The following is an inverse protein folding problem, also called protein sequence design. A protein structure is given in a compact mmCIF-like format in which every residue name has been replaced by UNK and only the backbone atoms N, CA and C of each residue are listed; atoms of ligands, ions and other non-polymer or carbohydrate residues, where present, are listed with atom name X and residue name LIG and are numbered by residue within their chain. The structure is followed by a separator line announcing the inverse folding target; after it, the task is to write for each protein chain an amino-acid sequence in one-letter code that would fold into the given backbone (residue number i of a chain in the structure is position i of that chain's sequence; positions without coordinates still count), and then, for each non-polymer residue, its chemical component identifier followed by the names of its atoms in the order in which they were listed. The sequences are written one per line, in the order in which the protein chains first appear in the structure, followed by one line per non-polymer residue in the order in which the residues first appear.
data_IF_300144298133
#
_entry.id   IF_300144298133
#
_cell.length_a   1.000
_cell.length_b   1.000
_cell.length_c   1.000
_cell.angle_alpha   90.00
_cell.angle_beta   90.00
_cell.angle_gamma   90.00
#
_symmetry.space_group_name_H-M   'P 1'
#
loop_
_entity.id
_entity.type
_entity.pdbx_description
1 polymer ?
#
# COMPACT_ATOMS: atom_id res chain seq x y z
N UNK A 1 -51.75 33.17 -30.57
CA UNK A 1 -50.97 31.83 -30.80
C UNK A 1 -49.73 32.10 -29.65
N UNK A 2 -50.24 30.73 -28.82
CA UNK A 2 -49.21 31.00 -27.97
C UNK A 2 -47.83 30.45 -27.99
N UNK A 3 -46.48 31.32 -27.85
CA UNK A 3 -45.42 31.08 -27.95
C UNK A 3 -44.58 29.74 -26.81
N UNK A 4 -44.23 28.52 -26.73
CA UNK A 4 -44.12 27.43 -26.24
C UNK A 4 -42.44 27.75 -25.44
N UNK A 5 -41.87 28.35 -24.62
CA UNK A 5 -40.88 27.79 -23.90
C UNK A 5 -40.28 26.32 -23.52
N UNK A 6 -39.37 26.17 -24.78
CA UNK A 6 -38.49 24.89 -24.01
C UNK A 6 -37.57 25.19 -23.11
N UNK A 7 -38.07 24.85 -21.79
CA UNK A 7 -37.30 24.42 -20.45
C UNK A 7 -35.99 23.21 -20.91
N UNK A 8 -34.93 23.29 -21.04
CA UNK A 8 -33.68 22.53 -21.15
C UNK A 8 -34.03 22.33 -19.03
N UNK A 9 -33.99 21.10 -19.18
CA UNK A 9 -33.94 20.67 -17.68
C UNK A 9 -32.28 20.14 -17.86
N UNK A 10 -31.04 20.38 -16.87
CA UNK A 10 -30.03 20.27 -16.76
C UNK A 10 -30.40 19.34 -15.89
N UNK A 11 -30.06 18.00 -15.88
CA UNK A 11 -30.09 17.00 -15.29
C UNK A 11 -28.75 16.85 -14.71
N UNK A 12 -28.70 17.00 -13.31
CA UNK A 12 -27.43 16.75 -12.45
C UNK A 12 -26.62 15.70 -12.86
N UNK A 13 -25.11 16.27 -13.05
CA UNK A 13 -23.99 15.33 -13.34
C UNK A 13 -24.18 14.65 -11.71
N UNK A 14 -25.14 13.42 -11.77
CA UNK A 14 -24.24 11.97 -10.47
C UNK A 14 -22.42 12.14 -11.21
N UNK A 15 -21.77 12.59 -9.75
CA UNK A 15 -20.60 12.75 -9.88
C UNK A 15 -20.39 11.61 -9.35
N UNK A 16 -19.87 10.65 -9.56
CA UNK A 16 -19.47 8.98 -9.71
C UNK A 16 -18.86 8.81 -7.93
N UNK A 17 -19.55 8.33 -7.09
CA UNK A 17 -19.18 8.32 -5.37
C UNK A 17 -17.68 7.62 -5.43
N UNK A 18 -16.66 8.29 -4.67
CA UNK A 18 -15.24 7.67 -4.79
C UNK A 18 -15.41 6.89 -4.21
N UNK A 19 -14.69 5.93 -4.20
CA UNK A 19 -14.14 5.15 -2.78
C UNK A 19 -13.92 5.47 -2.12
N UNK A 20 -14.76 5.09 -0.26
CA UNK A 20 -14.82 5.53 0.85
C UNK A 20 -13.31 5.19 1.06
N UNK A 21 -12.78 5.24 1.96
CA UNK A 21 -11.38 5.37 2.88
C UNK A 21 -11.39 3.73 3.07
N UNK A 22 -12.71 3.14 3.44
CA UNK A 22 -12.94 1.65 3.50
C UNK A 22 -12.11 0.93 2.53
N UNK A 23 -11.80 1.43 1.40
CA UNK A 23 -11.44 0.50 0.14
C UNK A 23 -9.51 0.63 -0.02
N UNK A 24 -8.85 1.33 0.97
CA UNK A 24 -7.32 1.46 1.30
C UNK A 24 -7.26 0.37 2.78
N UNK A 25 -7.89 0.51 3.56
CA UNK A 25 -7.86 0.27 4.74
C UNK A 25 -8.41 -1.46 5.16
N UNK A 26 -7.31 -2.42 5.36
CA UNK A 26 -7.91 -3.72 5.36
C UNK A 26 -8.24 -4.00 7.36
N UNK A 27 -9.32 -4.78 7.55
CA UNK A 27 -8.80 -5.47 8.94
C UNK A 27 -7.41 -6.07 9.19
N UNK A 28 -6.47 -6.14 9.61
CA UNK A 28 -5.20 -6.59 10.06
C UNK A 28 -6.08 -8.42 10.23
N UNK A 29 -4.84 -9.25 10.10
CA UNK A 29 -4.91 -10.73 10.55
C UNK A 29 -4.71 -10.84 11.97
N UNK A 30 -6.08 -10.70 12.99
CA UNK A 30 -6.23 -11.13 14.32
C UNK A 30 -5.67 -12.39 14.81
N UNK A 31 -5.15 -13.33 14.25
CA UNK A 31 -4.56 -14.25 14.65
C UNK A 31 -3.47 -14.39 15.11
N UNK A 32 -3.13 -14.66 16.88
CA UNK A 32 -2.72 -14.83 17.23
C UNK A 32 -1.07 -15.67 16.81
N UNK A 33 0.03 -15.21 16.50
CA UNK A 33 1.11 -16.20 16.02
C UNK A 33 1.33 -17.66 17.00
N UNK A 34 1.06 -17.32 18.61
CA UNK A 34 1.50 -18.33 19.04
C UNK A 34 1.30 -20.13 18.94
N UNK A 35 0.03 -20.09 18.13
CA UNK A 35 -0.71 -21.15 17.91
C UNK A 35 -0.65 -21.53 15.93
N UNK A 36 0.48 -20.71 15.34
CA UNK A 36 0.57 -20.79 14.11
C UNK A 36 1.65 -21.66 13.93
N UNK A 37 0.96 -22.84 13.13
CA UNK A 37 2.19 -24.19 12.57
C UNK A 37 3.31 -23.50 12.07
N UNK A 38 4.42 -23.67 12.46
CA UNK A 38 6.06 -24.25 11.85
C UNK A 38 5.45 -24.31 10.29
N UNK A 39 6.21 -23.53 9.18
CA UNK A 39 6.29 -24.29 7.44
C UNK A 39 4.60 -24.29 7.36
N UNK A 40 3.87 -23.33 7.42
CA UNK A 40 2.46 -23.37 6.92
C UNK A 40 2.62 -23.23 5.71
N UNK A 41 1.96 -23.27 4.52
CA UNK A 41 1.66 -23.17 3.41
C UNK A 41 0.47 -23.05 3.12
N UNK A 42 -0.21 -21.66 2.44
CA UNK A 42 -1.11 -20.82 2.46
C UNK A 42 -1.36 -20.98 0.63
N UNK A 43 -2.38 -21.23 -0.13
CA UNK A 43 -3.07 -21.23 -1.26
C UNK A 43 -3.95 -20.27 -1.59
N UNK A 44 -3.12 -18.92 -2.19
CA UNK A 44 -4.03 -17.76 -3.15
C UNK A 44 -4.25 -18.03 -4.22
N UNK A 45 -5.93 -17.53 -4.73
CA UNK A 45 -5.78 -17.14 -6.27
C UNK A 45 -5.49 -15.45 -6.32
N UNK A 46 -4.94 -15.10 -7.71
CA UNK A 46 -4.83 -13.62 -7.89
C UNK A 46 -5.24 -12.95 -9.05
N UNK A 47 -6.09 -11.93 -9.56
CA UNK A 47 -6.71 -11.92 -10.60
C UNK A 47 -5.73 -10.57 -10.86
N UNK A 48 -5.33 -10.07 -12.05
CA UNK A 48 -4.43 -9.28 -12.76
C UNK A 48 -5.87 -8.33 -14.11
N UNK A 49 -6.34 -7.58 -13.10
CA UNK A 49 -7.83 -7.14 -14.51
C UNK A 49 -7.42 -5.41 -14.63
N UNK A 50 -7.84 -5.40 -15.62
CA UNK A 50 -8.48 -3.90 -16.32
C UNK A 50 -9.09 -3.29 -15.56
N UNK A 51 -8.97 -2.49 -15.15
CA UNK A 51 -10.19 -1.54 -13.79
C UNK A 51 -10.95 -0.37 -14.83
N UNK A 52 -10.06 -0.01 -15.73
CA UNK A 52 -10.55 0.97 -16.36
C UNK A 52 -8.98 1.33 -17.27
N UNK A 53 -9.18 2.03 -18.52
CA UNK A 53 -8.24 2.71 -19.34
C UNK A 53 -6.63 2.78 -18.85
N UNK A 54 -7.19 3.53 -17.37
CA UNK A 54 -5.77 4.16 -16.51
C UNK A 54 -5.48 3.40 -16.25
N UNK A 55 -6.41 1.87 -15.69
CA UNK A 55 -5.54 1.31 -13.85
C UNK A 55 -5.80 -0.16 -14.65
N UNK A 56 -4.79 -0.73 -14.10
CA UNK A 56 -4.56 -2.39 -14.14
C UNK A 56 -4.57 -2.91 -12.51
N UNK A 57 -5.17 -3.88 -12.05
CA UNK A 57 -4.90 -3.95 -10.68
C UNK A 57 -4.90 -5.39 -10.28
N UNK A 58 -4.46 -5.88 -8.98
CA UNK A 58 -4.46 -7.05 -8.31
C UNK A 58 -5.50 -7.44 -7.36
N UNK A 59 -6.19 -8.40 -7.52
CA UNK A 59 -7.40 -8.80 -6.80
C UNK A 59 -7.94 -10.12 -5.97
N UNK A 60 -8.34 -10.46 -4.97
CA UNK A 60 -8.32 -11.15 -4.63
C UNK A 60 -9.34 -12.22 -5.10
N UNK A 61 -10.28 -11.95 -6.19
CA UNK A 61 -11.61 -12.39 -6.53
C UNK A 61 -11.86 -11.96 -7.94
N UNK A 62 -12.43 -12.57 -8.69
CA UNK A 62 -12.99 -12.25 -9.89
C UNK A 62 -13.42 -10.39 -10.00
N UNK A 63 -13.82 -9.89 -10.57
CA UNK A 63 -14.15 -8.30 -10.41
C UNK A 63 -14.13 -7.54 -9.37
N UNK A 64 -12.53 -7.66 -8.33
CA UNK A 64 -12.40 -7.38 -7.37
C UNK A 64 -10.93 -7.05 -7.16
N UNK A 65 -10.65 -6.34 -8.57
CA UNK A 65 -9.19 -5.70 -8.23
C UNK A 65 -8.66 -4.32 -7.63
N UNK A 66 -8.15 -4.04 -7.43
CA UNK A 66 -7.60 -2.67 -6.49
C UNK A 66 -6.41 -2.07 -7.08
N UNK A 67 -5.98 -0.44 -6.77
CA UNK A 67 -4.78 -0.40 -6.97
C UNK A 67 -4.63 0.63 -5.55
N UNK A 68 -3.82 0.34 -4.24
CA UNK A 68 -2.81 -0.73 -4.72
C UNK A 68 -3.53 -2.29 -4.35
N UNK A 69 -2.85 -3.19 -4.99
CA UNK A 69 -3.62 -4.31 -4.82
C UNK A 69 -3.39 -5.34 -2.97
N UNK A 70 -4.41 -5.93 -3.10
CA UNK A 70 -4.19 -6.97 -2.20
C UNK A 70 -2.90 -6.60 -0.80
N UNK A 71 -3.27 -6.28 0.19
CA UNK A 71 -2.15 -6.36 1.28
C UNK A 71 -1.99 -8.17 1.69
N UNK A 72 -0.61 -8.54 1.12
CA UNK A 72 -0.47 -9.93 1.46
C UNK A 72 0.08 -10.08 2.85
N UNK A 73 -0.18 -10.88 4.04
CA UNK A 73 0.58 -11.16 4.89
C UNK A 73 1.02 -12.40 5.18
N UNK A 74 2.65 -12.66 5.88
CA UNK A 74 3.28 -13.98 5.81
C UNK A 74 3.92 -13.63 7.65
N UNK A 75 3.99 -14.87 8.25
CA UNK A 75 5.06 -14.48 9.27
C UNK A 75 6.35 -16.01 8.73
N UNK A 76 7.58 -15.58 9.16
CA UNK A 76 8.84 -16.05 9.06
C UNK A 76 8.34 -17.77 9.03
N UNK A 77 8.99 -18.07 8.11
CA UNK A 77 8.90 -20.02 8.51
C UNK A 77 7.83 -20.18 7.39
N UNK A 78 6.41 -19.35 7.17
CA UNK A 78 5.55 -19.66 6.29
C UNK A 78 5.97 -19.54 4.92
N UNK A 79 4.67 -20.29 3.57
CA UNK A 79 5.12 -20.27 2.35
C UNK A 79 3.68 -19.89 1.77
N UNK A 80 3.63 -19.00 0.57
CA UNK A 80 2.57 -18.57 -0.18
C UNK A 80 2.95 -19.03 -1.59
N UNK A 81 1.76 -19.89 -1.69
CA UNK A 81 1.64 -20.33 -3.23
C UNK A 81 0.63 -19.54 -3.75
N UNK A 82 0.55 -18.90 -4.95
CA UNK A 82 -0.13 -17.89 -5.60
C UNK A 82 -0.72 -18.10 -6.93
N UNK A 83 -1.94 -18.64 -7.30
CA UNK A 83 -2.39 -18.99 -9.01
C UNK A 83 -2.49 -17.45 -9.08
N UNK A 84 -1.74 -16.86 -9.86
CA UNK A 84 -1.67 -15.71 -10.39
C UNK A 84 -2.99 -15.54 -12.34
N UNK A 85 -3.86 -15.45 -12.59
CA UNK A 85 -4.81 -15.50 -13.66
C UNK A 85 -4.77 -14.10 -14.17
N UNK A 86 -4.57 -14.18 -15.50
CA UNK A 86 -3.84 -12.94 -16.13
C UNK A 86 -5.12 -13.15 -17.14
N UNK A 87 -6.32 -12.03 -16.69
CA UNK A 87 -7.68 -11.77 -17.54
C UNK A 87 -7.29 -10.56 -18.29
N UNK A 88 -6.11 -10.08 -18.49
CA UNK A 88 -5.92 -9.12 -19.37
C UNK A 88 -5.74 -9.25 -20.92
N UNK A 89 -5.47 -8.61 -21.98
CA UNK A 89 -4.80 -8.73 -23.00
C UNK A 89 -3.36 -8.45 -23.35
N UNK A 90 -2.99 -8.27 -22.19
CA UNK A 90 -0.87 -8.23 -22.30
C UNK A 90 -0.68 -9.34 -21.50
N UNK A 91 0.65 -9.57 -21.56
CA UNK A 91 1.36 -10.37 -21.00
C UNK A 91 2.14 -9.38 -19.58
N UNK A 92 1.63 -10.20 -18.38
CA UNK A 92 1.88 -9.52 -16.96
C UNK A 92 2.59 -10.28 -16.11
N UNK A 93 3.24 -10.59 -14.67
CA UNK A 93 3.55 -10.70 -14.13
C UNK A 93 3.21 -10.40 -12.36
N UNK A 94 3.80 -11.52 -11.59
CA UNK A 94 4.39 -11.07 -10.13
C UNK A 94 5.69 -11.27 -9.38
N UNK A 95 6.22 -9.94 -9.41
CA UNK A 95 7.71 -10.61 -8.77
C UNK A 95 7.45 -9.64 -7.13
N UNK A 96 8.39 -9.99 -6.54
CA UNK A 96 8.33 -9.33 -4.83
C UNK A 96 9.73 -9.49 -4.38
N UNK A 97 9.68 -8.68 -3.51
CA UNK A 97 10.69 -8.38 -2.71
C UNK A 97 10.89 -8.89 -1.24
N UNK A 98 12.05 -9.41 -1.25
CA UNK A 98 12.70 -9.56 0.35
C UNK A 98 12.10 -10.69 0.58
N UNK A 99 11.38 -12.07 -0.03
CA UNK A 99 10.71 -13.04 0.50
C UNK A 99 12.15 -14.23 -0.04
N UNK A 100 12.17 -15.19 -0.01
CA UNK A 100 12.52 -16.52 -1.05
C UNK A 100 11.97 -16.85 -1.86
N UNK A 101 12.41 -16.99 -3.40
CA UNK A 101 12.06 -17.10 -4.51
C UNK A 101 12.70 -17.98 -5.24
N UNK A 102 12.75 -19.32 -5.93
CA UNK A 102 13.19 -19.20 -7.49
C UNK A 102 13.07 -18.70 -8.40
N UNK A 103 13.80 -18.90 -9.92
CA UNK A 103 13.76 -18.39 -10.64
C UNK A 103 12.62 -18.61 -11.73
N UNK A 104 11.39 -19.53 -11.34
CA UNK A 104 10.58 -20.06 -11.65
C UNK A 104 9.18 -19.17 -11.49
N UNK A 105 8.97 -18.30 -10.31
CA UNK A 105 8.95 -17.23 -9.48
C UNK A 105 9.32 -15.85 -9.71
N UNK A 106 10.44 -16.14 -10.36
CA UNK A 106 10.55 -14.30 -10.47
C UNK A 106 10.13 -13.46 -10.80
N UNK A 107 8.69 -13.76 -12.01
CA UNK A 107 8.07 -12.89 -12.57
C UNK A 107 8.51 -12.32 -13.70
N UNK A 108 9.88 -12.59 -14.13
CA UNK A 108 10.64 -12.17 -14.98
C UNK A 108 11.10 -12.88 -16.90
N UNK A 109 10.88 -12.04 -17.77
CA UNK A 109 10.62 -12.88 -18.84
C UNK A 109 11.84 -13.90 -19.30
N UNK A 110 13.15 -13.48 -18.63
CA UNK A 110 14.74 -13.83 -18.85
C UNK A 110 14.24 -15.67 -18.23
N UNK A 111 13.55 -15.59 -17.46
CA UNK A 111 13.14 -16.78 -16.57
C UNK A 111 11.88 -17.37 -17.04
N UNK A 112 11.56 -17.19 -18.03
CA UNK A 112 9.60 -17.67 -18.38
C UNK A 112 9.11 -17.61 -17.41
N UNK A 113 9.01 -16.88 -16.72
CA UNK A 113 8.09 -16.48 -15.52
C UNK A 113 7.08 -15.89 -15.80
N UNK A 114 6.98 -14.91 -17.04
CA UNK A 114 5.90 -14.35 -16.87
C UNK A 114 4.44 -15.08 -16.99
N UNK A 115 3.13 -14.62 -17.20
CA UNK A 115 2.15 -14.90 -17.45
C UNK A 115 1.27 -14.30 -18.86
N UNK A 116 1.49 -14.97 -19.70
CA UNK A 116 0.62 -14.17 -20.75
C UNK A 116 -0.80 -14.65 -21.06
N UNK A 117 -1.48 -12.99 -21.65
CA UNK A 117 -2.45 -13.08 -21.52
C UNK A 117 -4.02 -14.23 -21.73
N UNK A 118 -4.88 -14.08 -20.83
CA UNK A 118 -5.80 -15.63 -20.46
C UNK A 118 -4.89 -16.52 -19.81
N UNK A 119 -3.96 -16.83 -19.49
CA UNK A 119 -3.35 -17.84 -18.80
C UNK A 119 -3.20 -17.36 -17.11
N UNK A 120 -2.72 -18.90 -16.87
CA UNK A 120 -2.41 -18.80 -15.50
C UNK A 120 -1.29 -19.16 -15.17
N UNK A 121 -0.73 -18.76 -13.63
CA UNK A 121 0.43 -19.36 -13.15
C UNK A 121 0.85 -19.43 -11.89
N UNK A 122 1.49 -20.39 -10.95
CA UNK A 122 1.59 -20.49 -9.75
C UNK A 122 2.93 -19.62 -9.53
N UNK A 123 2.85 -18.72 -8.71
CA UNK A 123 4.55 -18.58 -8.17
C UNK A 123 4.34 -18.70 -6.42
N UNK A 124 5.45 -19.18 -5.90
CA UNK A 124 5.99 -19.78 -4.78
C UNK A 124 6.83 -18.75 -4.01
N UNK A 125 6.22 -18.15 -2.97
CA UNK A 125 7.04 -17.52 -2.03
C UNK A 125 7.50 -18.00 -0.83
N UNK A 126 8.26 -18.08 -0.23
CA UNK A 126 8.76 -18.65 0.97
C UNK A 126 9.40 -17.84 1.31
N UNK A 127 9.22 -18.18 3.00
CA UNK A 127 10.24 -17.31 4.01
C UNK A 127 10.78 -18.21 5.02
N UNK A 128 11.56 -17.56 5.96
CA UNK A 128 12.44 -18.15 6.75
C UNK A 128 12.49 -17.69 8.18
N UNK A 129 12.87 -18.03 9.55
CA UNK A 129 13.20 -17.52 10.29
C UNK A 129 14.73 -17.34 10.55
N UNK A 130 15.09 -16.38 11.54
CA UNK A 130 16.84 -16.24 11.56
C UNK A 130 17.64 -17.25 12.36
N UNK A 131 18.74 -17.85 11.54
CA UNK A 131 19.47 -19.00 11.80
C UNK A 131 20.76 -18.73 12.19
N UNK A 132 21.92 -19.55 12.50
CA UNK A 132 22.86 -19.38 12.52
C UNK A 132 23.50 -19.99 11.01
N UNK A 133 24.43 -19.28 10.92
CA UNK A 133 24.88 -20.57 9.35
C UNK A 133 26.32 -21.56 9.92
N UNK A 134 26.42 -22.24 9.16
CA UNK A 134 27.58 -23.54 9.73
C UNK A 134 28.58 -22.63 9.97
N UNK A 135 29.12 -21.47 9.01
CA UNK A 135 29.94 -20.39 8.83
C UNK A 135 30.50 -19.46 10.29
N UNK A 136 29.14 -19.58 11.38
CA UNK A 136 28.99 -19.19 12.14
C UNK A 136 28.43 -17.44 12.20
N UNK A 137 27.96 -17.31 11.17
CA UNK A 137 27.61 -16.19 10.69
C UNK A 137 26.11 -16.04 11.06
N UNK A 138 25.18 -14.89 11.24
CA UNK A 138 23.55 -15.05 11.20
C UNK A 138 23.12 -14.75 10.11
N UNK A 139 22.27 -15.60 9.72
CA UNK A 139 21.18 -15.36 8.63
C UNK A 139 20.10 -14.53 9.13
N UNK A 140 19.53 -13.10 8.86
CA UNK A 140 18.39 -12.36 9.29
C UNK A 140 17.57 -13.29 8.30
N UNK A 141 15.81 -13.24 9.66
CA UNK A 141 14.86 -13.68 8.94
C UNK A 141 13.87 -12.83 7.57
N UNK A 142 12.92 -13.58 7.20
CA UNK A 142 12.40 -12.59 5.89
C UNK A 142 11.23 -11.65 6.98
N UNK A 143 11.48 -10.86 7.82
CA UNK A 143 10.60 -10.25 8.24
C UNK A 143 10.56 -8.67 8.10
N UNK A 144 9.58 -8.11 7.57
CA UNK A 144 9.99 -6.89 6.93
C UNK A 144 8.77 -6.15 6.48
N UNK A 145 8.62 -5.04 6.04
CA UNK A 145 7.60 -4.25 5.26
C UNK A 145 8.31 -4.47 3.32
N UNK A 146 7.16 -5.25 3.00
CA UNK A 146 8.06 -5.68 1.78
C UNK A 146 6.92 -5.19 0.32
N UNK A 147 7.20 -5.27 -0.98
CA UNK A 147 6.09 -5.17 -1.66
C UNK A 147 6.02 -6.22 -3.07
N UNK A 148 4.96 -6.19 -3.44
CA UNK A 148 5.08 -7.20 -5.08
C UNK A 148 4.42 -6.57 -6.30
N UNK A 149 5.13 -6.33 -7.51
CA UNK A 149 4.53 -5.70 -8.74
C UNK A 149 4.77 -6.40 -10.14
N UNK A 150 4.22 -5.92 -10.70
CA UNK A 150 4.51 -6.13 -12.38
C UNK A 150 5.77 -6.04 -12.73
N UNK A 151 6.43 -7.36 -13.44
CA UNK A 151 7.90 -7.23 -13.69
C UNK A 151 8.13 -7.63 -15.28
N UNK A 152 6.58 -7.41 -16.25
CA UNK A 152 6.26 -7.61 -17.58
C UNK A 152 5.28 -6.98 -18.66
N UNK A 153 4.84 -6.47 -18.36
CA UNK A 153 3.79 -5.40 -18.79
C UNK A 153 4.83 -4.28 -19.83
N UNK A 154 4.47 -3.82 -20.56
CA UNK A 154 5.43 -2.74 -21.54
C UNK A 154 6.52 -2.81 -21.47
N UNK A 155 7.32 -3.65 -20.54
CA UNK A 155 8.93 -3.71 -20.81
C UNK A 155 8.96 -5.01 -19.95
N UNK A 156 10.60 -5.51 -20.15
CA UNK A 156 11.08 -6.12 -19.00
C UNK A 156 11.12 -5.75 -17.62
N UNK A 157 10.98 -4.60 -17.32
CA UNK A 157 11.08 -4.26 -15.97
C UNK A 157 9.48 -3.55 -15.65
N UNK A 158 8.01 -3.72 -16.19
CA UNK A 158 7.20 -3.86 -15.35
C UNK A 158 6.97 -2.84 -15.44
N UNK A 159 7.70 -1.59 -16.41
CA UNK A 159 7.25 0.02 -16.28
C UNK A 159 6.07 0.18 -16.50
N UNK A 160 4.94 -0.13 -17.06
CA UNK A 160 3.68 0.27 -17.74
C UNK A 160 2.99 -0.25 -17.20
N UNK A 161 3.34 -1.79 -16.37
CA UNK A 161 2.36 -2.54 -15.11
C UNK A 161 2.36 -1.71 -13.83
N UNK A 162 3.52 -1.00 -13.19
CA UNK A 162 3.94 -0.02 -12.53
C UNK A 162 3.13 1.16 -12.60
N UNK A 163 3.24 1.68 -13.75
CA UNK A 163 2.49 3.29 -13.93
C UNK A 163 0.79 3.14 -13.89
N UNK A 164 0.37 1.88 -14.02
CA UNK A 164 -0.84 1.53 -14.34
C UNK A 164 -1.30 0.78 -13.17
N UNK A 165 -0.66 0.65 -11.79
CA UNK A 165 -1.11 0.05 -10.41
C UNK A 165 -0.66 -0.95 -10.11
N UNK A 166 -0.34 -1.90 -11.04
CA UNK A 166 0.23 -3.45 -10.46
C UNK A 166 0.99 -3.31 -9.53
N UNK A 167 1.02 -2.75 -8.53
CA UNK A 167 1.94 -3.47 -7.28
C UNK A 167 0.85 -3.51 -5.84
N UNK A 168 1.47 -3.86 -5.00
CA UNK A 168 0.42 -3.92 -3.69
C UNK A 168 1.44 -4.21 -2.52
N UNK A 169 1.04 -4.36 -1.34
CA UNK A 169 2.00 -4.68 -0.17
C UNK A 169 2.23 -6.22 0.38
N UNK A 170 3.27 -6.49 0.93
CA UNK A 170 3.45 -8.01 1.33
C UNK A 170 4.49 -6.88 2.77
N UNK A 171 3.79 -7.85 3.70
CA UNK A 171 3.82 -7.79 5.18
C UNK A 171 4.15 -9.61 5.57
N UNK A 172 5.95 -9.14 6.31
CA UNK A 172 6.29 -10.55 6.70
C UNK A 172 6.70 -10.52 7.78
N UNK A 173 6.04 -11.06 9.10
CA UNK A 173 6.02 -10.54 10.25
C UNK A 173 6.91 -11.32 11.15
N UNK A 174 7.80 -11.11 12.48
CA UNK A 174 8.12 -11.89 13.31
C UNK A 174 7.57 -12.44 14.24
N UNK A 175 7.79 -13.78 14.43
CA UNK A 175 6.80 -13.88 16.08
C UNK A 175 7.06 -12.83 16.94
N UNK A 176 6.18 -12.26 17.50
CA UNK A 176 5.77 -11.13 19.04
C UNK A 176 5.74 -9.70 18.24
N UNK A 177 5.57 -9.64 16.77
CA UNK A 177 5.78 -8.59 16.56
C UNK A 177 4.33 -8.07 16.91
N UNK A 178 4.29 -6.69 17.57
CA UNK A 178 2.37 -5.87 17.77
C UNK A 178 2.00 -6.29 16.31
N UNK A 179 0.66 -6.40 16.61
CA UNK A 179 0.21 -6.14 15.54
C UNK A 179 -0.77 -5.19 15.53
N UNK A 180 -1.28 -4.25 14.18
CA UNK A 180 -1.69 -2.99 14.25
C UNK A 180 -3.66 -3.49 14.29
N UNK A 181 -4.32 -2.25 15.18
CA UNK A 181 -5.91 -1.79 14.88
C UNK A 181 -6.28 -1.73 13.34
N UNK A 182 -5.55 -0.75 12.62
CA UNK A 182 -5.66 -0.03 11.69
C UNK A 182 -4.59 -0.89 10.27
N UNK A 183 -4.42 -0.77 9.25
CA UNK A 183 -3.30 -0.77 8.11
C UNK A 183 -3.83 -0.09 7.09
N UNK A 184 -2.76 0.77 6.38
CA UNK A 184 -2.60 1.76 5.34
C UNK A 184 -1.38 1.24 4.58
N UNK A 185 -1.84 1.63 3.24
CA UNK A 185 -0.89 1.29 2.12
C UNK A 185 -0.59 2.87 1.53
N UNK A 186 0.04 2.85 1.66
CA UNK A 186 0.71 4.29 0.68
C UNK A 186 1.66 4.51 -0.29
N UNK A 187 1.18 4.57 -1.81
CA UNK A 187 2.41 4.25 -2.62
C UNK A 187 2.66 5.15 -3.45
N UNK A 188 3.94 6.07 -3.52
CA UNK A 188 4.19 6.97 -3.98
C UNK A 188 4.50 6.44 -5.43
N UNK A 189 3.82 6.69 -6.37
CA UNK A 189 4.14 6.63 -8.26
C UNK A 189 4.36 7.40 -8.66
N UNK A 190 5.25 7.69 -9.46
CA UNK A 190 5.64 9.36 -10.20
C UNK A 190 4.97 10.17 -9.50
N UNK A 191 3.93 11.27 -9.41
CA UNK A 191 3.49 12.24 -9.22
C UNK A 191 2.15 12.19 -8.19
N UNK A 192 2.08 10.55 -8.16
CA UNK A 192 0.59 10.00 -7.36
C UNK A 192 0.86 9.28 -6.14
N UNK A 193 -0.22 9.38 -5.66
CA UNK A 193 -0.89 8.39 -4.13
C UNK A 193 -1.30 7.57 -4.76
N UNK A 194 -1.09 6.15 -4.65
CA UNK A 194 -1.90 5.39 -4.94
C UNK A 194 -2.79 5.49 -6.36
N UNK A 195 -1.73 5.91 -7.05
CA UNK A 195 -2.69 6.60 -8.63
C UNK A 195 -3.51 7.46 -8.41
N UNK A 196 -3.70 8.31 -7.64
CA UNK A 196 -4.75 9.42 -7.38
C UNK A 196 -3.83 10.39 -7.12
N UNK A 197 -4.70 11.76 -7.08
CA UNK A 197 -3.74 13.17 -6.68
C UNK A 197 -5.01 13.62 -6.07
N UNK A 198 -4.29 14.79 -4.96
CA UNK A 198 -5.46 15.44 -4.18
C UNK A 198 -6.14 16.13 -4.91
N UNK A 199 -7.44 16.50 -4.89
CA UNK A 199 -8.20 16.17 -3.53
C UNK A 199 -8.98 14.58 -3.50
N UNK A 200 -8.35 13.80 -4.59
CA UNK A 200 -8.60 12.58 -4.54
C UNK A 200 -7.76 11.54 -4.13
N UNK A 201 -6.56 11.75 -3.78
CA UNK A 201 -5.97 11.17 -2.88
C UNK A 201 -6.62 10.52 -1.35
N UNK A 202 -6.01 9.19 -0.68
CA UNK A 202 -6.93 8.44 -0.13
C UNK A 202 -6.83 9.88 1.36
N UNK A 203 -8.39 9.25 2.05
CA UNK A 203 -8.13 9.85 3.37
C UNK A 203 -8.47 8.55 3.84
N UNK A 204 -7.07 8.70 5.01
CA UNK A 204 -6.97 6.90 5.90
C UNK A 204 -7.78 7.84 7.31
N UNK A 205 -8.00 6.91 7.88
CA UNK A 205 -9.16 7.58 9.03
C UNK A 205 -9.02 6.32 10.14
N UNK A 206 -8.73 7.07 11.41
CA UNK A 206 -8.44 6.15 12.75
C UNK A 206 -9.09 6.71 13.94
N UNK A 207 -9.26 5.98 14.64
CA UNK A 207 -9.93 6.53 16.18
C UNK A 207 -8.65 7.34 16.76
N UNK A 208 -8.69 8.32 18.02
CA UNK A 208 -7.66 8.66 19.01
C UNK A 208 -7.40 7.25 19.52
N UNK A 209 -6.05 7.00 19.66
CA UNK A 209 -5.18 5.73 20.55
C UNK A 209 -5.38 4.56 19.42
N UNK A 210 -5.98 4.41 18.31
CA UNK A 210 -5.96 3.10 18.22
C UNK A 210 -4.41 3.18 17.37
N UNK A 211 -3.80 1.95 17.38
CA UNK A 211 -2.47 1.69 16.81
C UNK A 211 -2.57 1.13 15.05
N UNK A 212 -2.24 2.18 14.33
CA UNK A 212 -2.33 2.24 13.01
C UNK A 212 -1.03 1.78 12.44
N UNK A 213 -0.71 1.15 11.11
CA UNK A 213 0.33 0.61 10.31
C UNK A 213 0.03 1.09 9.17
N UNK A 214 1.17 1.84 8.80
CA UNK A 214 1.70 2.55 7.72
C UNK A 214 2.58 1.47 6.49
N UNK A 215 2.34 1.20 5.94
CA UNK A 215 3.40 0.37 4.80
C UNK A 215 3.32 1.73 3.60
N UNK A 216 4.65 2.07 3.16
CA UNK A 216 5.01 2.91 2.34
C UNK A 216 6.01 2.23 1.33
N UNK A 217 5.31 2.61 -0.19
CA UNK A 217 6.12 2.10 -1.07
C UNK A 217 6.24 3.09 -2.08
N UNK A 218 7.95 3.11 -2.83
CA UNK A 218 8.11 3.93 -3.72
C UNK A 218 8.17 3.56 -4.88
N UNK A 219 7.45 4.15 -6.34
CA UNK A 219 7.56 3.64 -7.46
C UNK A 219 7.78 4.52 -8.45
N UNK A 220 8.63 4.74 -9.67
CA UNK A 220 8.82 5.07 -11.06
C UNK A 220 9.77 5.50 -10.78
N UNK A 221 10.30 7.28 -11.43
CA UNK A 221 11.35 7.55 -11.83
C UNK A 221 11.33 8.53 -11.16
N UNK A 222 10.61 9.06 -10.20
CA UNK A 222 10.52 10.39 -9.13
C UNK A 222 11.59 9.80 -7.58
N UNK A 223 11.94 10.88 -7.29
CA UNK A 223 12.30 11.02 -5.59
C UNK A 223 11.00 11.27 -4.86
N UNK A 224 11.28 10.89 -4.10
CA UNK A 224 10.34 11.41 -2.64
C UNK A 224 11.11 11.49 -1.57
N UNK A 225 10.05 12.09 -0.71
CA UNK A 225 10.03 12.28 1.45
C UNK A 225 9.10 12.04 1.80
N UNK A 226 8.08 10.63 2.24
CA UNK A 226 7.42 10.96 2.79
C UNK A 226 7.58 11.34 4.27
N UNK A 227 6.28 12.34 4.66
CA UNK A 227 6.31 12.91 5.50
C UNK A 227 4.56 12.80 6.44
N UNK A 228 4.87 12.73 7.39
CA UNK A 228 3.30 12.40 8.05
C UNK A 228 2.97 13.94 9.27
N UNK A 229 2.41 14.44 9.52
CA UNK A 229 2.05 15.55 10.36
C UNK A 229 1.83 15.07 11.69
N UNK A 230 2.53 15.53 12.76
CA UNK A 230 2.01 15.11 14.17
C UNK A 230 2.28 14.15 14.88
N UNK A 231 3.04 13.54 13.80
CA UNK A 231 3.01 11.33 14.08
C UNK A 231 4.94 11.22 13.80
N UNK A 232 5.44 10.38 14.25
CA UNK A 232 6.54 9.99 14.07
C UNK A 232 6.81 8.49 14.30
N UNK A 233 8.17 8.26 14.03
CA UNK A 233 8.46 6.51 14.01
C UNK A 233 10.25 6.52 14.11
N UNK A 234 10.53 4.89 14.79
CA UNK A 234 11.73 4.93 14.45
C UNK A 234 12.62 4.52 13.06
N UNK A 235 13.56 4.44 12.56
CA UNK A 235 14.52 4.14 11.12
C UNK A 235 14.80 3.34 11.66
N UNK A 236 13.83 1.95 11.61
CA UNK A 236 14.14 0.48 11.65
C UNK A 236 13.34 0.03 10.96
N UNK A 237 13.07 -1.59 11.18
CA UNK A 237 11.74 -2.88 10.80
C UNK A 237 10.73 -2.79 11.12
N UNK A 238 10.79 -2.19 12.43
CA UNK A 238 9.28 -2.30 13.39
C UNK A 238 8.66 -0.44 12.64
N UNK A 239 9.12 0.31 13.07
CA UNK A 239 8.90 1.90 13.35
C UNK A 239 9.03 2.12 14.73
N UNK A 240 9.47 1.35 15.79
CA UNK A 240 9.55 1.45 17.21
C UNK A 240 10.72 0.83 17.78
N UNK A 241 11.09 1.29 19.24
CA UNK A 241 12.02 0.76 19.84
C UNK A 241 11.74 -0.84 19.85
N UNK A 242 13.16 -1.71 19.35
CA UNK A 242 13.75 -2.94 19.57
C UNK A 242 14.60 -2.80 20.93
N UNK A 243 14.01 -3.07 21.95
CA UNK A 243 15.13 -3.44 23.35
C UNK A 243 15.78 -2.14 23.78
N UNK A 244 16.44 -2.26 24.59
CA UNK A 244 17.20 -1.14 25.78
C UNK A 244 18.16 -0.28 24.75
N UNK A 245 19.23 -1.11 23.56
CA UNK A 245 20.04 -0.85 22.98
C UNK A 245 20.33 -0.02 21.52
N UNK A 246 18.28 -0.25 21.22
CA UNK A 246 18.00 0.49 20.05
C UNK A 246 18.78 1.26 19.74
N UNK A 247 19.67 2.06 18.90
CA UNK A 247 20.34 3.83 18.35
C UNK A 247 19.60 4.47 16.92
N UNK A 248 18.04 3.34 17.05
CA UNK A 248 17.57 4.01 15.36
C UNK A 248 17.56 5.49 15.85
N UNK A 249 17.10 6.17 14.69
CA UNK A 249 16.53 7.45 14.68
C UNK A 249 15.53 7.66 14.75
N UNK A 250 14.50 8.90 15.95
CA UNK A 250 13.16 9.17 15.71
C UNK A 250 12.65 9.73 14.12
N UNK A 251 12.28 9.81 13.57
CA UNK A 251 11.90 10.40 12.16
C UNK A 251 10.73 10.84 12.15
N UNK A 252 10.21 11.59 11.55
CA UNK A 252 8.61 11.89 10.73
C UNK A 252 8.92 12.07 9.06
N UNK A 253 9.93 12.00 8.51
CA UNK A 253 9.83 12.16 7.10
C UNK A 253 11.55 11.05 6.91
N UNK A 254 11.04 10.55 5.79
CA UNK A 254 11.83 9.83 5.08
C UNK A 254 11.97 9.08 3.78
N UNK A 255 13.17 9.40 2.99
CA UNK A 255 13.12 9.32 1.58
C UNK A 255 12.96 7.80 1.02
N UNK A 256 12.17 7.68 0.19
CA UNK A 256 11.46 6.83 -0.70
C UNK A 256 11.57 6.99 -2.27
N UNK A 257 12.09 6.33 -2.59
CA UNK A 257 13.12 5.77 -4.37
C UNK A 257 12.28 5.40 -4.82
N UNK A 258 12.03 4.90 -6.18
CA UNK A 258 11.38 3.52 -7.09
C UNK A 258 12.04 2.46 -6.41
N UNK A 259 11.11 1.15 -6.16
CA UNK A 259 11.44 0.13 -5.69
C UNK A 259 11.40 0.20 -3.60
N UNK A 260 12.16 1.05 -3.27
CA UNK A 260 11.94 1.30 -2.11
C UNK A 260 10.63 1.07 -1.20
N UNK A 261 10.74 0.06 -0.22
CA UNK A 261 9.71 -0.01 0.72
C UNK A 261 10.14 -0.12 2.28
N UNK A 262 9.33 0.75 3.27
CA UNK A 262 9.30 0.45 4.68
C UNK A 262 7.85 0.59 5.52
N UNK A 263 8.02 0.35 6.54
CA UNK A 263 6.64 0.30 7.38
C UNK A 263 7.23 0.47 8.80
N UNK A 264 5.91 1.39 9.45
CA UNK A 264 5.60 1.81 10.84
C UNK A 264 4.81 1.59 11.52
N UNK A 265 4.44 1.73 12.93
CA UNK A 265 3.25 1.84 13.48
C UNK A 265 3.26 2.91 14.66
N UNK A 266 2.30 4.01 14.57
CA UNK A 266 1.62 4.79 15.44
C UNK A 266 0.90 4.73 16.32
N UNK A 267 0.68 5.16 17.88
CA UNK A 267 -0.89 5.45 18.02
C UNK A 267 -1.23 6.52 17.58
N UNK A 268 -2.12 6.69 16.99
CA UNK A 268 -3.22 7.61 16.47
C UNK A 268 -3.65 9.09 17.34
N UNK A 269 -2.58 10.23 17.02
CA UNK A 269 -2.99 11.28 18.13
C UNK A 269 -2.24 11.22 18.84
N UNK A 270 -1.23 10.36 19.51
CA UNK A 270 -0.71 10.31 20.56
C UNK A 270 0.22 11.59 20.98
N UNK A 271 -0.12 12.51 21.83
CA UNK A 271 0.27 13.49 22.29
C UNK A 271 -0.01 14.86 21.54
N UNK A 272 -0.48 14.35 20.68
CA UNK A 272 -0.91 15.66 19.59
C UNK A 272 -2.58 15.85 19.64
N UNK A 273 -3.03 15.03 19.72
CA UNK A 273 -4.90 14.51 19.37
C UNK A 273 -5.31 14.19 18.26
N UNK A 274 -6.90 14.49 18.11
CA UNK A 274 -7.43 14.40 17.20
C UNK A 274 -7.50 15.04 16.34
N UNK A 275 -7.88 14.98 14.50
CA UNK A 275 -7.61 15.90 13.56
C UNK A 275 -7.23 15.60 12.23
N UNK A 276 -7.60 16.34 11.63
CA UNK A 276 -7.23 16.20 9.87
C UNK A 276 -5.59 16.16 9.74
N UNK A 277 -5.11 15.28 9.91
CA UNK A 277 -3.20 15.59 9.67
C UNK A 277 -2.43 15.09 8.31
N UNK A 278 -2.56 16.27 7.98
CA UNK A 278 -1.43 15.80 6.34
C UNK A 278 -0.42 14.27 6.77
N UNK A 279 -0.69 14.15 5.52
CA UNK A 279 0.76 13.02 4.49
C UNK A 279 0.98 13.57 3.51
N UNK A 280 2.24 13.76 3.26
CA UNK A 280 2.46 14.24 2.21
C UNK A 280 3.87 13.86 1.23
N UNK A 281 4.09 14.16 -0.01
CA UNK A 281 5.67 14.44 -0.03
C UNK A 281 6.19 15.32 0.20
N UNK A 282 7.53 15.44 0.89
CA UNK A 282 8.07 16.52 1.30
C UNK A 282 8.79 17.59 0.40
N UNK A 283 8.66 16.92 -1.08
CA UNK A 283 9.54 17.86 -2.27
C UNK A 283 8.46 18.64 -2.85
N UNK A 284 8.88 20.09 -2.28
CA UNK A 284 7.63 20.89 -2.75
C UNK A 284 6.74 20.88 -3.53
N UNK A 285 7.74 20.78 -4.79
CA UNK A 285 6.59 21.37 -5.99
C UNK A 285 6.07 19.91 -5.75
N UNK A 286 6.23 18.34 -5.56
CA UNK A 286 5.48 17.83 -5.50
C UNK A 286 4.21 17.40 -4.45
N UNK A 287 4.04 18.26 -3.58
CA UNK A 287 2.86 18.56 -2.32
C UNK A 287 2.38 19.38 -3.31
N UNK A 288 2.99 20.34 -3.68
CA UNK A 288 2.13 21.71 -4.83
C UNK A 288 1.54 21.17 -5.90
N UNK A 289 1.52 20.34 -6.25
CA UNK A 289 1.30 19.41 -7.45
C UNK A 289 -0.44 18.57 -6.87
N UNK A 290 -0.01 17.88 -5.72
CA UNK A 290 -1.12 17.29 -5.14
C UNK A 290 -0.70 15.77 -4.36
N UNK A 291 0.47 15.52 -4.26
CA UNK A 291 0.89 14.35 -3.64
C UNK A 291 1.00 14.36 -2.24
N UNK A 292 -0.54 14.93 -1.66
CA UNK A 292 -1.05 15.06 -0.48
C UNK A 292 -2.33 14.53 -0.06
N UNK A 293 -2.54 14.05 1.31
CA UNK A 293 -3.30 12.90 1.42
C UNK A 293 -3.60 13.58 3.31
N UNK A 294 -4.45 12.94 3.60
CA UNK A 294 -5.49 13.09 4.94
C UNK A 294 -5.30 12.09 5.91
N UNK A 295 -4.13 12.00 6.89
CA UNK A 295 -4.60 11.18 7.60
C UNK A 295 -5.59 11.72 9.09
N UNK A 296 -6.78 11.60 9.12
CA UNK A 296 -7.81 11.77 10.06
C UNK A 296 -8.05 10.89 11.20
N UNK A 297 -7.77 11.62 12.24
CA UNK A 297 -7.95 10.73 13.49
C UNK A 297 -8.95 11.58 14.33
N UNK A 298 -9.91 10.72 14.03
CA UNK A 298 -11.51 10.74 14.64
C UNK A 298 -11.02 10.93 16.24
N UNK A 299 -12.71 11.67 17.08
CA UNK A 299 -12.46 11.62 18.24
C UNK A 299 -12.38 9.67 18.70
N UNK A 300 -12.20 9.88 20.47
CA UNK A 300 -12.63 8.34 20.88
C UNK A 300 -13.55 7.38 20.31
N UNK A 301 -14.88 8.06 20.13
CA UNK A 301 -16.21 7.89 20.61
C UNK A 301 -16.37 7.43 18.70
N UNK A 302 -15.29 8.34 18.20
CA UNK A 302 -15.62 8.00 16.01
C UNK A 302 -16.23 9.11 15.46
N UNK A 303 -16.72 10.03 16.91
CA UNK A 303 -17.23 11.21 16.22
C UNK A 303 -15.79 12.57 15.51
N UNK A 304 -16.31 13.18 14.74
CA UNK A 304 -15.48 14.44 13.77
C UNK A 304 -15.15 14.76 14.49
N UNK A 305 -13.93 15.36 14.97
CA UNK A 305 -12.86 16.41 15.74
C UNK A 305 -13.45 18.08 15.32
N UNK A 306 -13.55 18.65 16.54
CA UNK A 306 -13.27 20.06 15.88
C UNK A 306 -12.44 20.68 14.74
N UNK A 307 -13.06 21.38 14.01
CA UNK A 307 -12.11 22.15 13.00
C UNK A 307 -12.23 21.06 11.60
N UNK A 308 -12.45 19.42 11.88
CA UNK A 308 -11.63 18.50 10.93
C UNK A 308 -13.11 18.70 9.82
N UNK A 309 -14.20 19.11 9.63
CA UNK A 309 -14.90 19.50 8.50
C UNK A 309 -14.68 20.05 7.82
N UNK A 310 -14.32 21.29 8.32
CA UNK A 310 -13.37 22.21 7.29
C UNK A 310 -12.00 22.54 6.86
N UNK A 311 -11.10 21.36 7.75
CA UNK A 311 -9.69 21.34 6.86
C UNK A 311 -10.23 20.33 5.91
N UNK A 312 -11.21 18.93 6.01
CA UNK A 312 -11.60 18.33 4.79
C UNK A 312 -12.37 19.44 3.62
N UNK A 313 -12.74 19.81 4.24
CA UNK A 313 -13.69 20.78 2.78
C UNK A 313 -12.52 22.04 2.45
N UNK A 314 -11.29 21.93 2.74
CA UNK A 314 -9.89 22.92 2.31
C UNK A 314 -9.35 21.83 1.74
N UNK A 315 -9.20 20.99 2.03
CA UNK A 315 -8.25 19.86 1.21
C UNK A 315 -8.88 19.79 0.18
N UNK A 316 -10.45 19.26 -0.28
CA UNK A 316 -11.17 19.54 -1.48
C UNK A 316 -11.18 20.32 -1.97
N UNK A 317 -11.54 21.61 -2.07
CA UNK A 317 -11.60 23.26 -2.11
C UNK A 317 -9.92 23.61 -2.55
N UNK A 318 -9.17 22.79 -2.55
CA UNK A 318 -7.72 23.43 -2.84
C UNK A 318 -7.62 23.26 -4.28
N UNK A 319 -7.64 24.27 -5.10
CA UNK A 319 -6.70 24.04 -6.42
C UNK A 319 -4.98 23.41 -5.83
N UNK A 320 -4.60 22.65 -6.70
CA UNK A 320 -3.69 22.41 -6.37
C UNK A 320 -2.21 22.58 -7.89
N UNK A 321 -1.90 23.79 -7.99
CA UNK A 321 -1.54 24.80 -9.21
C UNK A 321 -0.31 23.31 -10.09
N UNK A 322 -0.74 23.22 -11.04
CA UNK A 322 0.44 23.08 -12.12
C UNK A 322 1.27 23.75 -12.67
#
# INVERSE_FOLDING_TARGET
MLAGAAVTAVTPLVVGALPSAEAFAKEPSRDDDRERPRGRTRRITMYVEKISDKLVGYGLAPGKATVPGPVLEMWEGETLEIELVNTTDKAVSLHVHGVDYDVFSDGTDINDSVTPPGARRTHVWRSHEGYKRKDGTWADGSAGYWHYHDHAMGTPHGTEGIAKGLYGALVVRRRGDVLPAKQFTVVFNEMTINNLMAPNAPVFEARLGERCEFIVIGHGNSYHTFHVHGHRWRDNRTGMREGSYDTSRVIDNKDLMGGDSFGFQVIAGEGVGPGAWMYHCHVQFHSDMGMVGIFLVRNEDGSLPMHAQMALDRYHGHEHHM
#
